data_IF_584051075418
#
_entry.id   IF_584051075418
#
_cell.length_a   1.000
_cell.length_b   1.000
_cell.length_c   1.000
_cell.angle_alpha   90.00
_cell.angle_beta   90.00
_cell.angle_gamma   90.00
#
_symmetry.space_group_name_H-M   'P 1'
#
loop_
_entity.id
_entity.type
_entity.pdbx_description
1 polymer ?
#
# COMPACT_ATOMS: atom_id res chain seq x y z
N UNK A 1 -24.70 -10.53 -16.64
CA UNK A 1 -25.56 -10.35 -15.94
C UNK A 1 -25.56 -8.93 -15.56
N UNK A 2 -26.21 -7.63 -15.55
CA UNK A 2 -25.20 -6.32 -15.40
C UNK A 2 -26.36 -6.11 -13.89
N UNK A 3 -25.66 -6.03 -12.95
CA UNK A 3 -26.33 -5.84 -11.50
C UNK A 3 -26.21 -4.04 -11.55
N UNK A 4 -27.76 -3.97 -11.60
CA UNK A 4 -27.97 -1.85 -11.29
C UNK A 4 -28.83 -2.12 -9.92
N UNK A 5 -28.35 -0.74 -9.22
CA UNK A 5 -28.83 -0.46 -8.24
C UNK A 5 -28.77 1.00 -8.31
N UNK A 6 -30.05 1.39 -7.98
CA UNK A 6 -30.28 3.08 -7.77
C UNK A 6 -31.00 3.47 -6.70
N UNK A 7 -30.67 4.66 -5.83
CA UNK A 7 -31.36 5.09 -4.70
C UNK A 7 -30.69 6.98 -4.51
N UNK A 8 -31.14 7.52 -4.21
CA UNK A 8 -31.06 8.71 -3.62
C UNK A 8 -30.18 8.62 -2.34
N UNK A 9 -29.85 7.83 -1.67
CA UNK A 9 -29.12 7.70 -0.68
C UNK A 9 -27.73 7.00 -0.56
N UNK A 10 -27.66 6.57 -2.14
CA UNK A 10 -26.45 5.97 -2.06
C UNK A 10 -24.73 6.59 -1.51
N UNK A 11 -24.96 8.37 -1.77
CA UNK A 11 -23.83 8.95 -1.19
C UNK A 11 -23.92 8.90 0.33
N UNK A 12 -24.87 8.86 0.99
CA UNK A 12 -25.33 8.92 2.34
C UNK A 12 -24.70 6.90 2.98
N UNK A 13 -24.84 6.20 2.13
CA UNK A 13 -24.22 4.86 2.49
C UNK A 13 -23.11 4.47 2.28
N UNK A 14 -22.55 5.17 1.03
CA UNK A 14 -21.04 5.25 0.85
C UNK A 14 -20.25 6.49 0.59
N UNK A 15 -19.93 7.34 1.51
CA UNK A 15 -19.47 8.49 0.94
C UNK A 15 -18.34 8.48 0.20
N UNK A 16 -17.82 7.85 -0.04
CA UNK A 16 -16.88 7.95 -1.59
C UNK A 16 -17.63 8.49 -2.25
N UNK A 17 -18.64 8.17 -2.73
CA UNK A 17 -19.80 8.77 -3.65
C UNK A 17 -19.70 10.32 -3.57
N UNK A 18 -19.44 11.20 -2.75
CA UNK A 18 -19.53 12.60 -2.34
C UNK A 18 -18.66 13.32 -3.21
N UNK A 19 -18.98 15.05 -3.37
CA UNK A 19 -18.17 15.81 -4.12
C UNK A 19 -16.89 15.51 -4.39
N UNK A 20 -16.23 16.33 -5.05
CA UNK A 20 -14.87 16.87 -5.41
C UNK A 20 -13.76 15.18 -5.62
N UNK A 21 -12.63 15.24 -5.55
CA UNK A 21 -11.60 14.38 -6.09
C UNK A 21 -11.48 13.29 -4.89
N UNK A 22 -11.44 11.96 -5.09
CA UNK A 22 -11.51 11.01 -4.34
C UNK A 22 -10.13 11.04 -3.16
N UNK A 23 -8.84 11.45 -3.78
CA UNK A 23 -7.51 11.37 -3.43
C UNK A 23 -7.46 12.69 -2.62
N UNK A 24 -8.32 13.86 -2.54
CA UNK A 24 -7.81 14.87 -2.01
C UNK A 24 -8.88 15.09 -0.46
N UNK A 25 -10.00 13.83 -0.37
CA UNK A 25 -10.25 13.09 0.89
C UNK A 25 -9.23 12.77 1.97
N UNK A 26 -9.76 13.59 2.94
CA UNK A 26 -8.96 13.12 4.19
C UNK A 26 -9.33 11.53 4.51
N UNK A 27 -8.21 10.59 4.58
CA UNK A 27 -8.35 8.73 5.67
C UNK A 27 -7.82 9.28 6.30
N UNK A 28 -7.63 8.83 7.39
CA UNK A 28 -7.78 8.77 8.70
C UNK A 28 -8.20 7.15 9.12
N UNK A 29 -7.13 6.98 10.48
CA UNK A 29 -7.92 5.53 11.09
C UNK A 29 -8.23 6.32 12.22
N UNK A 30 -9.61 5.82 12.93
CA UNK A 30 -10.38 6.35 13.76
C UNK A 30 -9.25 5.30 15.14
N UNK A 31 -9.45 5.75 16.35
CA UNK A 31 -8.45 4.89 17.43
C UNK A 31 -8.68 3.67 17.28
N UNK A 32 -10.33 2.98 17.50
CA UNK A 32 -10.02 1.45 17.49
C UNK A 32 -9.62 0.84 15.95
N UNK A 33 -9.47 1.44 14.67
CA UNK A 33 -9.10 1.23 13.71
C UNK A 33 -6.93 1.03 13.72
N UNK A 34 -6.86 2.31 14.06
CA UNK A 34 -5.58 2.07 14.24
C UNK A 34 -5.17 0.77 15.57
N UNK A 35 -5.61 0.73 16.62
CA UNK A 35 -5.48 -0.41 17.49
C UNK A 35 -5.53 -1.58 16.88
N UNK A 36 -6.74 -2.18 16.12
CA UNK A 36 -6.44 -3.19 15.28
C UNK A 36 -5.71 -3.68 14.40
N UNK A 37 -4.97 -2.30 13.20
CA UNK A 37 -4.40 -2.22 12.57
C UNK A 37 -2.26 -2.48 13.71
N UNK A 38 -2.27 -1.89 14.32
CA UNK A 38 -1.54 -1.82 15.20
C UNK A 38 -1.24 -3.05 16.05
N UNK A 39 -2.38 -4.27 16.01
CA UNK A 39 -2.06 -5.15 16.30
C UNK A 39 -1.60 -6.47 15.25
N UNK A 40 -2.05 -6.25 13.96
CA UNK A 40 -1.78 -7.02 12.78
C UNK A 40 -1.09 -6.04 11.76
N UNK A 41 -0.13 -4.96 11.50
CA UNK A 41 0.28 -4.86 10.81
C UNK A 41 0.85 -5.16 9.34
N UNK A 42 0.90 -6.51 9.55
CA UNK A 42 1.16 -7.28 8.53
C UNK A 42 -0.19 -7.37 7.57
N UNK A 43 -1.20 -7.67 7.83
CA UNK A 43 -2.53 -8.03 7.39
C UNK A 43 -2.81 -6.96 6.40
N UNK A 44 -2.44 -6.13 7.18
CA UNK A 44 -3.13 -4.31 6.56
C UNK A 44 -2.05 -4.06 5.16
N UNK A 45 -0.89 -3.71 5.56
CA UNK A 45 0.59 -3.91 4.44
C UNK A 45 0.28 -4.82 3.30
N UNK A 46 -0.68 -6.04 3.38
CA UNK A 46 -1.22 -7.47 2.36
C UNK A 46 -1.68 -6.67 1.91
N UNK A 47 -2.98 -6.40 2.63
CA UNK A 47 -4.30 -5.99 1.94
C UNK A 47 -3.90 -4.62 0.68
N UNK A 48 -2.62 -3.59 1.31
CA UNK A 48 -2.36 -2.43 0.43
C UNK A 48 -1.82 -2.78 -0.89
N UNK A 49 -0.63 -3.76 -0.50
CA UNK A 49 0.26 -4.23 -1.31
C UNK A 49 -0.95 -4.86 -2.66
N UNK A 50 -1.57 -5.66 -2.20
CA UNK A 50 -2.28 -6.29 -2.86
C UNK A 50 -3.56 -5.76 -3.89
N UNK A 51 -4.06 -4.19 -3.24
CA UNK A 51 -4.85 -3.51 -4.33
C UNK A 51 -3.56 -2.60 -5.14
N UNK A 52 -3.09 -1.85 -4.65
CA UNK A 52 -2.56 -1.19 -5.58
C UNK A 52 -0.83 -1.03 -5.21
N UNK A 53 0.00 -2.15 -4.97
CA UNK A 53 1.22 -2.55 -4.67
C UNK A 53 1.72 -3.61 -6.03
N UNK A 54 2.73 -3.29 -6.16
CA UNK A 54 3.12 -4.43 -7.04
C UNK A 54 4.44 -4.94 -6.19
N UNK A 55 5.61 -6.46 -6.43
CA UNK A 55 6.52 -6.62 -6.19
C UNK A 55 7.02 -7.47 -7.43
N UNK A 56 8.67 -6.81 -7.76
CA UNK A 56 9.15 -6.74 -8.85
C UNK A 56 10.37 -7.24 -9.06
N UNK A 57 11.10 -8.03 -9.56
CA UNK A 57 12.69 -8.21 -9.86
C UNK A 57 12.89 -7.26 -10.38
N UNK A 58 13.82 -6.26 -9.68
CA UNK A 58 15.08 -5.32 -10.28
C UNK A 58 16.32 -5.70 -10.65
N UNK A 59 16.47 -5.79 -12.58
CA UNK A 59 17.55 -6.62 -13.53
C UNK A 59 18.66 -5.07 -13.62
N UNK A 60 20.06 -5.19 -12.82
CA UNK A 60 21.02 -4.54 -13.07
C UNK A 60 21.98 -5.37 -14.09
N UNK A 61 22.89 -4.90 -15.18
CA UNK A 61 23.72 -5.31 -15.18
C UNK A 61 25.03 -4.42 -15.24
N UNK A 62 26.26 -5.25 -14.16
CA UNK A 62 27.28 -3.87 -14.10
C UNK A 62 28.55 -4.93 -14.03
N UNK A 63 29.53 -4.79 -14.89
CA UNK A 63 30.70 -4.88 -15.65
C UNK A 63 30.30 -6.39 -15.96
N UNK A 64 29.59 -6.68 -17.23
CA UNK A 64 29.32 -8.17 -17.55
C UNK A 64 28.13 -9.18 -16.68
N UNK A 65 28.23 -8.49 -15.25
CA UNK A 65 27.74 -9.45 -14.55
C UNK A 65 25.79 -8.96 -14.25
N UNK A 66 25.22 -9.93 -14.20
CA UNK A 66 23.80 -9.27 -13.74
C UNK A 66 23.19 -9.48 -12.04
N UNK A 67 22.25 -8.75 -11.76
CA UNK A 67 22.43 -8.77 -10.43
C UNK A 67 20.71 -8.62 -10.54
N UNK A 68 19.97 -9.55 -9.88
CA UNK A 68 19.05 -9.23 -9.79
C UNK A 68 18.04 -9.15 -8.02
N UNK A 69 17.16 -8.26 -7.90
CA UNK A 69 16.86 -7.98 -6.46
C UNK A 69 15.27 -7.60 -6.37
N UNK A 70 14.45 -8.35 -5.67
CA UNK A 70 12.77 -8.24 -5.40
C UNK A 70 13.32 -6.67 -4.54
N UNK A 71 11.79 -5.95 -5.18
CA UNK A 71 11.70 -4.76 -4.76
C UNK A 71 10.02 -4.45 -4.45
N UNK A 72 9.16 -4.08 -3.65
CA UNK A 72 8.00 -3.41 -3.22
C UNK A 72 7.86 -1.92 -3.77
N UNK A 73 6.79 -2.15 -4.52
CA UNK A 73 6.50 -0.86 -4.89
C UNK A 73 5.02 -0.30 -4.22
N UNK A 74 4.52 0.56 -3.77
CA UNK A 74 3.28 1.30 -3.62
C UNK A 74 2.94 2.09 -4.65
N UNK A 75 1.82 2.54 -4.98
CA UNK A 75 1.28 4.04 -5.95
C UNK A 75 0.09 4.27 -5.49
N UNK A 76 -0.11 5.75 -5.09
CA UNK A 76 -1.20 6.19 -4.45
C UNK A 76 -1.62 7.77 -5.11
N UNK A 77 -2.19 8.28 -5.17
CA UNK A 77 -2.32 9.92 -5.12
C UNK A 77 -2.69 10.40 -3.74
N UNK A 78 -3.35 9.57 -2.60
CA UNK A 78 -3.63 10.02 -1.44
C UNK A 78 -2.27 9.74 -0.50
N UNK A 79 -1.72 10.99 -0.61
CA UNK A 79 -1.07 11.01 0.61
C UNK A 79 -1.25 10.42 1.97
N UNK A 80 -2.27 10.59 2.58
CA UNK A 80 -2.61 9.87 3.86
C UNK A 80 -2.79 8.30 3.26
N UNK A 81 -3.35 7.98 2.46
CA UNK A 81 -3.06 6.28 2.21
C UNK A 81 -1.41 6.04 1.91
N UNK A 82 -0.70 6.45 1.63
CA UNK A 82 0.96 6.60 1.65
C UNK A 82 1.60 6.70 2.52
N UNK A 83 1.03 7.73 3.91
CA UNK A 83 1.43 7.91 5.37
C UNK A 83 1.13 6.65 6.11
N UNK A 84 -0.23 6.30 5.96
CA UNK A 84 -0.50 4.93 6.66
C UNK A 84 0.15 3.60 6.37
N UNK A 85 0.32 3.51 5.07
CA UNK A 85 1.30 2.32 4.63
C UNK A 85 2.91 2.51 5.21
N UNK A 86 3.37 3.92 5.27
CA UNK A 86 4.53 4.20 5.57
C UNK A 86 4.39 3.73 6.91
N UNK A 87 3.65 4.05 8.01
CA UNK A 87 3.45 4.28 8.96
C UNK A 87 3.17 3.02 9.76
N UNK A 88 2.59 1.78 8.90
CA UNK A 88 2.52 0.52 9.55
C UNK A 88 3.65 -0.27 8.49
N UNK A 89 4.86 0.10 7.85
CA UNK A 89 6.16 -0.24 7.40
C UNK A 89 6.85 -0.53 8.68
N UNK A 90 6.93 1.14 9.22
CA UNK A 90 7.63 1.31 10.54
C UNK A 90 7.05 0.44 11.81
N UNK A 91 5.86 0.31 12.02
CA UNK A 91 5.23 -0.56 12.97
C UNK A 91 6.17 -2.12 13.14
N UNK A 92 6.56 -2.88 11.41
CA UNK A 92 7.15 -4.10 11.46
C UNK A 92 8.92 -3.85 11.18
N UNK A 93 9.51 -2.64 11.41
CA UNK A 93 10.47 -2.00 11.16
C UNK A 93 11.10 -2.43 9.82
N UNK A 94 10.04 -2.21 8.90
CA UNK A 94 10.96 -2.49 7.40
C UNK A 94 11.04 -1.06 6.70
N UNK A 95 12.50 -0.91 6.35
CA UNK A 95 12.86 -0.03 5.55
C UNK A 95 12.52 0.66 4.38
N UNK A 96 12.05 1.81 4.03
CA UNK A 96 11.02 2.34 3.22
C UNK A 96 11.75 3.57 3.13
N UNK A 97 11.75 4.21 1.86
CA UNK A 97 11.67 5.32 0.97
C UNK A 97 9.95 5.79 0.27
N UNK A 98 9.91 6.59 0.08
CA UNK A 98 9.30 7.46 -1.03
C UNK A 98 10.14 7.42 -2.28
N UNK A 99 10.25 7.21 -3.33
CA UNK A 99 10.78 7.59 -4.98
C UNK A 99 10.00 8.57 -5.62
N UNK A 100 8.94 8.86 -5.64
CA UNK A 100 8.07 9.94 -6.09
C UNK A 100 6.54 10.20 -4.91
N UNK A 101 6.67 11.22 -5.28
CA UNK A 101 5.20 12.04 -4.44
C UNK A 101 4.21 10.83 -3.73
N UNK A 102 4.13 10.53 -5.14
CA UNK A 102 2.77 9.74 -4.82
C UNK A 102 3.05 7.96 -4.76
N UNK A 103 4.51 7.59 -4.45
CA UNK A 103 4.92 6.31 -4.62
C UNK A 103 5.92 6.02 -3.69
N UNK A 104 5.47 4.93 -3.10
CA UNK A 104 6.66 4.25 -1.95
C UNK A 104 7.49 3.21 -2.47
N UNK A 105 8.74 2.96 -1.64
CA UNK A 105 9.76 1.71 -2.71
C UNK A 105 9.89 0.69 -1.49
N UNK A 106 10.18 -0.12 -1.27
CA UNK A 106 10.89 -1.18 -0.27
C UNK A 106 11.72 -2.24 -1.09
N UNK A 107 13.47 -1.47 -0.77
CA UNK A 107 14.39 -2.11 -1.91
C UNK A 107 15.14 -2.60 -1.10
N UNK A 108 15.47 -2.90 -0.36
CA UNK A 108 16.94 -2.89 0.66
C UNK A 108 16.58 -4.59 1.26
N UNK A 109 17.48 -5.38 0.81
CA UNK A 109 17.06 -7.05 0.85
C UNK A 109 16.56 -7.69 2.09
N UNK A 110 17.01 -7.25 3.35
CA UNK A 110 16.37 -7.49 4.79
C UNK A 110 15.22 -6.69 4.43
N UNK A 111 14.49 -5.57 4.41
CA UNK A 111 13.43 -5.06 4.24
C UNK A 111 12.46 -5.88 3.38
N UNK A 112 12.94 -6.13 2.09
CA UNK A 112 12.26 -6.91 1.35
C UNK A 112 11.99 -8.70 1.73
N UNK A 113 12.62 -9.11 2.63
CA UNK A 113 12.72 -10.61 3.21
C UNK A 113 11.49 -10.23 4.29
N UNK A 114 11.63 -9.28 4.96
CA UNK A 114 11.18 -9.41 5.80
C UNK A 114 9.35 -9.11 5.28
N UNK A 115 9.03 -7.70 4.73
CA UNK A 115 7.62 -7.85 3.70
C UNK A 115 7.09 -9.12 3.30
N UNK A 116 8.20 -9.87 2.75
CA UNK A 116 7.57 -11.00 2.10
C UNK A 116 7.02 -11.98 2.75
N UNK A 117 7.51 -11.73 4.43
CA UNK A 117 6.50 -13.19 5.68
C UNK A 117 5.60 -12.47 6.11
N UNK A 118 5.21 -11.46 5.54
CA UNK A 118 3.87 -11.00 5.97
C UNK A 118 2.35 -10.49 4.72
N UNK A 119 3.57 -10.11 3.70
CA UNK A 119 3.11 -10.04 2.29
C UNK A 119 2.63 -11.31 1.52
N UNK A 120 3.61 -12.08 1.36
CA UNK A 120 4.08 -13.20 0.34
C UNK A 120 4.18 -12.65 -1.09
N UNK A 121 4.14 -13.52 -2.22
CA UNK A 121 3.69 -13.11 -3.69
C UNK A 121 2.20 -13.39 -3.43
N UNK A 122 1.96 -12.39 -4.39
CA UNK A 122 0.79 -12.32 -4.98
C UNK A 122 -0.16 -13.75 -5.69
N UNK A 123 -0.85 -14.18 -5.09
CA UNK A 123 -1.78 -15.42 -5.74
C UNK A 123 -2.55 -15.22 -6.85
#
# INVERSE_FOLDING_TARGET
MSLQSYSKHWPCLFPQAGAGKKHKRKIELEPWQRAVVGGAPGMFLRGLFHSDGCRVLNRITKAGRTYEYPRYLFANESADILALCGWALDLLGVAWRLNRRNSLSVARRDAVALLDEHVGPKS
#
